data_IF_323045115290
#
_entry.id   IF_323045115290
#
_cell.length_a   1.000
_cell.length_b   1.000
_cell.length_c   1.000
_cell.angle_alpha   90.00
_cell.angle_beta   90.00
_cell.angle_gamma   90.00
#
_symmetry.space_group_name_H-M   'P 1'
#
loop_
_entity.id
_entity.type
_entity.pdbx_description
1 polymer ?
#
# COMPACT_ATOMS: atom_id res chain seq x y z
N UNK A 1 35.92 -52.05 -22.22
CA UNK A 1 35.00 -51.89 -21.29
C UNK A 1 35.71 -50.78 -20.79
N UNK A 2 35.03 -49.60 -20.75
CA UNK A 2 35.12 -48.05 -20.02
C UNK A 2 34.07 -47.72 -19.46
N UNK A 3 33.84 -47.50 -18.31
CA UNK A 3 32.39 -47.05 -17.75
C UNK A 3 33.58 -45.35 -17.43
N UNK A 4 32.45 -44.38 -18.37
CA UNK A 4 32.50 -42.97 -17.84
C UNK A 4 32.17 -42.68 -16.49
N UNK A 5 32.49 -42.01 -15.39
CA UNK A 5 31.42 -41.48 -14.51
C UNK A 5 30.36 -40.13 -14.53
N UNK A 6 29.43 -40.47 -14.57
CA UNK A 6 28.75 -39.18 -14.58
C UNK A 6 29.48 -37.65 -13.63
N UNK A 7 29.14 -36.88 -14.84
CA UNK A 7 29.56 -35.48 -14.48
C UNK A 7 28.27 -34.77 -13.32
N UNK A 8 27.13 -35.16 -13.31
CA UNK A 8 25.71 -34.45 -12.38
C UNK A 8 25.96 -34.58 -10.76
N UNK A 9 26.60 -35.39 -10.53
CA UNK A 9 26.32 -35.68 -9.13
C UNK A 9 27.72 -34.43 -8.46
N UNK A 10 28.41 -33.90 -8.97
CA UNK A 10 29.97 -32.77 -8.55
C UNK A 10 29.21 -31.85 -8.28
N UNK A 11 28.35 -31.00 -8.69
CA UNK A 11 28.11 -29.76 -8.80
C UNK A 11 26.88 -29.59 -8.08
N UNK A 12 26.02 -30.57 -7.54
CA UNK A 12 25.03 -30.47 -6.41
C UNK A 12 25.37 -30.91 -5.31
N UNK A 13 26.65 -31.30 -5.05
CA UNK A 13 27.29 -31.63 -3.51
C UNK A 13 28.33 -30.52 -3.22
N UNK A 14 28.57 -29.47 -4.42
CA UNK A 14 29.18 -28.65 -4.31
C UNK A 14 28.63 -27.53 -3.84
N UNK A 15 27.13 -27.20 -4.28
CA UNK A 15 26.16 -26.20 -3.91
C UNK A 15 25.63 -26.58 -2.25
N UNK A 16 25.77 -27.39 -1.93
CA UNK A 16 25.07 -27.88 -0.94
C UNK A 16 26.59 -27.54 0.44
N UNK A 17 27.31 -28.40 0.27
CA UNK A 17 28.27 -28.15 0.98
C UNK A 17 28.94 -26.75 1.25
N UNK A 18 28.66 -25.75 0.15
CA UNK A 18 29.10 -24.60 0.04
C UNK A 18 27.76 -23.28 1.33
N UNK A 19 27.04 -23.87 0.92
CA UNK A 19 25.56 -23.26 2.02
C UNK A 19 25.40 -23.87 3.45
N UNK A 20 26.14 -25.40 3.60
CA UNK A 20 26.64 -25.90 4.76
C UNK A 20 27.73 -25.32 5.85
N UNK A 21 28.86 -24.47 5.21
CA UNK A 21 29.84 -23.86 5.51
C UNK A 21 29.49 -22.52 6.09
N UNK A 22 28.33 -21.92 5.14
CA UNK A 22 28.30 -20.26 5.70
C UNK A 22 26.87 -20.03 6.90
N UNK A 23 26.31 -21.25 7.42
CA UNK A 23 25.14 -21.51 8.36
C UNK A 23 25.66 -23.05 9.14
N UNK A 24 26.42 -22.50 10.10
CA UNK A 24 26.95 -23.89 10.99
C UNK A 24 25.57 -23.83 12.12
N UNK A 25 24.96 -25.67 11.75
CA UNK A 25 23.66 -25.72 12.31
C UNK A 25 22.25 -25.59 12.08
N UNK A 26 21.65 -26.53 11.52
CA UNK A 26 20.13 -26.92 11.00
C UNK A 26 19.30 -25.81 12.44
N UNK A 27 19.83 -26.65 13.39
CA UNK A 27 19.40 -26.05 14.59
C UNK A 27 19.28 -24.32 14.92
N UNK A 28 20.31 -23.66 14.61
CA UNK A 28 20.40 -21.92 14.53
C UNK A 28 19.49 -21.40 13.63
N UNK A 29 19.13 -22.19 13.23
CA UNK A 29 18.17 -21.23 11.68
C UNK A 29 16.91 -21.10 12.22
N UNK A 30 16.18 -22.34 12.47
CA UNK A 30 14.98 -22.49 13.25
C UNK A 30 14.44 -21.99 14.45
N UNK A 31 15.44 -22.13 15.32
CA UNK A 31 15.76 -20.92 17.00
C UNK A 31 15.66 -19.65 16.69
N UNK A 32 17.00 -18.80 15.54
CA UNK A 32 16.83 -17.90 15.41
C UNK A 32 15.31 -16.93 14.55
N UNK A 33 14.94 -17.90 13.66
CA UNK A 33 13.56 -17.33 13.18
C UNK A 33 12.44 -17.42 14.31
N UNK A 34 12.52 -18.73 14.74
CA UNK A 34 11.48 -19.11 15.99
C UNK A 34 11.40 -17.45 17.04
N UNK A 35 12.78 -17.05 17.16
CA UNK A 35 12.92 -15.91 18.54
C UNK A 35 12.90 -14.53 17.53
N UNK A 36 12.67 -14.37 16.45
CA UNK A 36 12.52 -13.06 15.52
C UNK A 36 10.80 -13.29 15.85
N UNK A 37 10.41 -14.51 15.40
CA UNK A 37 8.99 -14.67 15.47
C UNK A 37 8.33 -14.43 16.87
N UNK A 38 8.95 -14.96 17.82
CA UNK A 38 7.99 -14.43 19.33
C UNK A 38 8.15 -13.20 19.47
N UNK A 39 9.85 -12.79 19.22
CA UNK A 39 10.20 -11.15 19.96
C UNK A 39 9.16 -10.32 19.38
N UNK A 40 8.39 -10.06 18.05
CA UNK A 40 7.50 -9.69 17.69
C UNK A 40 5.95 -9.77 18.08
N UNK A 41 5.67 -10.63 19.10
CA UNK A 41 4.63 -10.78 19.85
C UNK A 41 4.28 -9.80 20.74
N UNK A 42 5.80 -9.47 21.56
CA UNK A 42 5.36 -8.99 23.10
C UNK A 42 5.82 -7.41 22.68
N UNK A 43 5.91 -6.78 21.18
CA UNK A 43 6.27 -5.50 21.30
C UNK A 43 4.65 -4.32 21.41
N UNK A 44 4.23 -3.98 22.52
CA UNK A 44 3.50 -2.70 22.34
C UNK A 44 3.29 -2.18 20.75
N UNK A 45 2.02 -2.00 20.59
CA UNK A 45 1.31 -1.15 19.28
C UNK A 45 1.82 -0.12 19.16
N UNK A 46 2.91 -0.11 18.72
CA UNK A 46 4.05 0.56 17.64
C UNK A 46 3.15 1.31 16.51
N UNK A 47 2.94 2.36 16.42
CA UNK A 47 2.56 2.84 15.48
C UNK A 47 3.16 2.38 14.06
N UNK A 48 2.68 1.53 13.16
CA UNK A 48 3.16 1.14 12.31
C UNK A 48 2.72 2.08 10.78
N UNK A 49 3.48 2.89 10.22
CA UNK A 49 3.50 3.72 9.18
C UNK A 49 5.05 3.21 8.19
N UNK A 50 3.79 2.73 6.66
CA UNK A 50 5.18 2.67 6.02
C UNK A 50 5.25 3.31 5.00
N UNK A 51 5.88 3.33 3.82
CA UNK A 51 6.01 3.53 2.12
C UNK A 51 5.85 2.50 1.56
N UNK A 52 4.75 3.07 0.40
CA UNK A 52 4.31 1.54 -0.66
C UNK A 52 5.66 1.21 -1.07
N UNK A 53 5.82 0.11 -1.36
CA UNK A 53 6.90 -0.68 -2.24
C UNK A 53 6.35 -0.03 -3.84
N UNK A 54 4.87 0.14 -4.20
CA UNK A 54 3.90 0.32 -5.40
C UNK A 54 4.49 1.88 -6.11
N UNK A 55 4.62 2.35 -7.00
CA UNK A 55 4.26 2.97 -7.54
C UNK A 55 3.67 3.45 -8.79
N UNK A 56 2.90 4.49 -8.71
CA UNK A 56 1.89 4.30 -9.75
C UNK A 56 1.89 5.82 -9.86
N UNK A 57 0.72 6.43 -10.64
CA UNK A 57 0.50 7.88 -11.14
C UNK A 57 -0.87 7.59 -10.43
N UNK A 58 -0.88 9.36 -9.43
CA UNK A 58 -1.68 9.76 -8.81
C UNK A 58 -1.41 9.60 -7.57
N UNK A 59 -0.05 8.95 -6.98
CA UNK A 59 0.30 8.26 -5.85
C UNK A 59 -0.20 9.62 -4.91
N UNK A 60 -0.48 9.90 -3.79
CA UNK A 60 -0.81 10.69 -2.77
C UNK A 60 0.48 10.94 -1.55
N UNK A 61 1.47 10.12 -1.16
CA UNK A 61 2.51 10.14 -0.67
C UNK A 61 2.98 11.89 -0.18
N UNK A 62 2.79 12.87 -1.41
CA UNK A 62 3.31 14.37 -0.98
C UNK A 62 2.19 14.99 -0.22
N UNK A 63 1.15 14.58 -0.44
CA UNK A 63 -0.10 15.14 0.42
C UNK A 63 -0.59 14.33 1.88
N UNK A 64 -0.49 13.33 2.30
CA UNK A 64 -0.60 12.97 2.79
C UNK A 64 -0.92 13.39 4.40
N UNK A 65 -0.04 14.25 4.36
CA UNK A 65 -0.15 15.16 5.96
C UNK A 65 -1.26 16.30 5.85
N UNK A 66 -1.47 16.81 4.72
CA UNK A 66 -2.65 17.38 4.36
C UNK A 66 -4.15 16.79 4.57
N UNK A 67 -4.01 15.21 3.98
CA UNK A 67 -4.88 14.20 3.68
C UNK A 67 -5.56 13.44 5.53
N UNK A 68 -4.13 13.57 6.02
CA UNK A 68 -4.44 13.11 7.08
C UNK A 68 -5.30 14.27 8.31
N UNK A 69 -4.45 15.36 7.94
CA UNK A 69 -5.34 16.21 9.07
C UNK A 69 -6.91 16.43 9.06
N UNK A 70 -7.39 16.07 7.62
CA UNK A 70 -8.54 16.21 7.34
C UNK A 70 -9.16 14.93 7.27
N UNK A 71 -8.85 13.93 8.05
CA UNK A 71 -9.70 12.33 8.38
C UNK A 71 -10.32 12.60 10.03
N UNK A 72 -11.45 12.17 9.66
CA UNK A 72 -12.68 12.26 10.84
C UNK A 72 -12.25 11.77 12.14
N UNK A 73 -12.60 12.47 12.81
CA UNK A 73 -11.76 12.36 14.88
C UNK A 73 -11.66 10.83 15.56
N UNK A 74 -12.76 10.63 14.52
CA UNK A 74 -13.13 9.02 15.19
C UNK A 74 -13.85 8.27 14.05
N UNK A 75 -13.41 6.77 13.69
CA UNK A 75 -13.89 5.70 13.06
C UNK A 75 -13.34 4.30 13.30
N UNK A 76 -14.14 3.32 13.18
CA UNK A 76 -13.77 1.84 13.63
C UNK A 76 -13.58 1.19 12.51
N UNK A 77 -14.00 1.66 10.95
CA UNK A 77 -13.28 1.15 10.11
C UNK A 77 -13.18 2.22 8.76
N UNK A 78 -11.84 1.94 8.25
CA UNK A 78 -11.05 2.86 7.32
C UNK A 78 -11.19 1.92 5.79
N UNK A 79 -11.76 2.59 4.83
CA UNK A 79 -12.18 1.73 3.46
C UNK A 79 -11.39 2.40 2.12
N UNK A 80 -10.16 1.86 2.28
CA UNK A 80 -9.81 2.79 0.78
C UNK A 80 -10.15 1.86 -0.57
N UNK A 81 -11.18 3.03 -0.96
CA UNK A 81 -11.94 2.96 -2.07
C UNK A 81 -11.61 2.61 -3.61
N UNK A 82 -10.37 3.46 -3.56
CA UNK A 82 -9.52 2.98 -5.05
C UNK A 82 -7.85 3.03 -5.03
N UNK A 83 -7.67 1.84 -4.46
CA UNK A 83 -6.43 2.09 -3.11
C UNK A 83 -4.95 2.31 -3.66
N UNK A 84 -4.48 2.17 -5.15
CA UNK A 84 -3.85 2.49 -6.39
C UNK A 84 -2.51 1.82 -5.36
N UNK A 85 -1.65 2.90 -5.21
CA UNK A 85 -0.45 1.94 -5.03
C UNK A 85 -0.29 1.94 -3.37
N UNK A 86 -1.67 2.14 -2.37
CA UNK A 86 -1.67 1.69 -0.90
C UNK A 86 -1.02 2.83 -0.01
N UNK A 87 -0.87 3.97 -0.87
CA UNK A 87 0.11 5.44 -0.03
C UNK A 87 -0.78 5.87 1.25
N UNK A 88 -2.27 5.65 1.18
CA UNK A 88 -2.74 6.49 2.00
C UNK A 88 -3.00 5.38 2.87
N UNK A 89 -3.34 4.12 2.70
CA UNK A 89 -3.67 3.11 3.77
C UNK A 89 -2.05 2.93 4.42
N UNK A 90 -0.97 2.52 3.76
CA UNK A 90 -0.02 2.13 4.57
C UNK A 90 0.45 3.06 4.96
N UNK A 91 0.61 4.60 4.32
CA UNK A 91 0.87 5.92 5.30
C UNK A 91 0.23 6.52 6.23
N UNK A 92 -0.95 5.57 6.35
CA UNK A 92 -1.35 6.14 8.13
C UNK A 92 -1.14 5.39 9.04
N UNK A 93 -1.19 5.78 10.29
CA UNK A 93 -0.52 5.06 11.75
C UNK A 93 -1.95 4.16 11.35
N UNK A 94 -1.35 2.74 11.91
CA UNK A 94 -2.35 2.02 12.65
C UNK A 94 -3.09 2.21 14.02
N UNK A 95 -4.62 2.15 13.90
CA UNK A 95 -5.60 2.06 14.83
C UNK A 95 -5.82 1.21 15.18
N UNK A 96 -6.86 0.47 16.22
CA UNK A 96 -7.81 -0.12 16.12
C UNK A 96 -9.11 -0.67 15.89
N UNK A 97 -8.97 -0.28 14.38
CA UNK A 97 -9.87 -0.14 13.05
C UNK A 97 -9.88 -1.32 12.64
N UNK A 98 -10.49 -1.89 11.43
CA UNK A 98 -11.09 -2.97 10.75
C UNK A 98 -10.51 -1.90 9.67
N UNK A 99 -10.00 -2.40 8.79
CA UNK A 99 -8.83 -1.62 7.50
C UNK A 99 -9.44 -2.61 6.45
N UNK A 100 -9.56 -2.18 5.12
CA UNK A 100 -9.99 -2.15 3.71
C UNK A 100 -8.79 -1.82 2.85
N UNK A 101 -8.34 -2.67 2.02
CA UNK A 101 -7.61 -2.06 0.52
C UNK A 101 -8.79 -2.49 -0.36
N UNK A 102 -9.05 -1.43 -1.38
CA UNK A 102 -9.84 -1.92 -2.83
C UNK A 102 -8.98 -1.81 -3.99
N UNK A 103 -8.81 -2.11 -4.87
CA UNK A 103 -8.73 -1.61 -6.39
C UNK A 103 -9.75 -2.39 -7.35
N UNK A 104 -9.81 -1.86 -8.32
CA UNK A 104 -10.73 -2.49 -9.68
C UNK A 104 -9.52 -2.96 -10.71
N UNK A 105 -8.52 -2.69 -10.18
CA UNK A 105 -7.13 -3.51 -11.09
C UNK A 105 -6.83 -4.59 -10.33
N UNK A 106 -7.25 -5.82 -11.42
CA UNK A 106 -6.70 -6.82 -10.85
C UNK A 106 -5.35 -7.44 -10.76
N UNK A 107 -4.60 -7.02 -11.70
CA UNK A 107 -3.14 -6.90 -11.25
C UNK A 107 -2.59 -6.19 -9.79
N UNK A 108 -3.13 -4.90 -9.65
CA UNK A 108 -2.52 -4.40 -8.88
C UNK A 108 -3.07 -5.55 -7.48
N UNK A 109 -4.30 -5.82 -7.52
CA UNK A 109 -4.57 -6.59 -6.13
C UNK A 109 -4.05 -7.97 -6.16
N UNK A 110 -3.44 -8.17 -7.15
CA UNK A 110 -2.65 -9.68 -7.16
C UNK A 110 -1.57 -9.51 -6.32
N UNK A 111 -0.85 -8.13 -6.91
CA UNK A 111 0.44 -7.48 -6.45
C UNK A 111 0.25 -7.56 -4.17
N UNK A 112 -0.72 -6.67 -4.22
CA UNK A 112 -0.63 -6.84 -2.82
C UNK A 112 -1.09 -8.28 -2.48
N UNK A 113 -1.35 -9.33 -2.92
CA UNK A 113 -2.00 -10.26 -2.14
C UNK A 113 -0.48 -10.64 -2.15
N UNK A 114 0.18 -10.98 -3.18
CA UNK A 114 1.64 -11.77 -3.46
C UNK A 114 2.33 -11.47 -2.50
N UNK A 115 2.34 -9.82 -2.30
CA UNK A 115 3.18 -8.90 -1.24
C UNK A 115 3.02 -9.57 0.26
N UNK A 116 1.21 -9.33 0.33
CA UNK A 116 1.20 -10.08 1.66
C UNK A 116 0.94 -11.36 2.25
N UNK A 117 0.91 -12.15 1.45
CA UNK A 117 0.75 -13.89 1.82
C UNK A 117 1.67 -14.62 1.08
N UNK A 118 2.42 -14.05 0.47
CA UNK A 118 3.45 -14.99 -0.80
C UNK A 118 4.82 -13.99 -0.75
N UNK A 119 5.34 -13.26 0.35
CA UNK A 119 6.03 -12.43 0.77
C UNK A 119 7.11 -13.08 0.23
N UNK A 120 8.03 -14.06 0.59
CA UNK A 120 9.41 -15.13 0.54
C UNK A 120 9.32 -15.13 -0.61
N UNK A 121 8.04 -15.64 -1.59
CA UNK A 121 8.14 -15.92 -2.96
C UNK A 121 8.48 -14.70 -3.90
N UNK A 122 7.65 -13.72 -3.82
CA UNK A 122 7.66 -12.69 -4.39
C UNK A 122 9.18 -11.99 -4.15
N UNK A 123 9.81 -11.70 -2.80
CA UNK A 123 11.05 -11.19 -2.76
C UNK A 123 12.05 -11.80 -3.62
N UNK A 124 11.98 -13.47 -3.74
CA UNK A 124 12.48 -13.80 -4.29
C UNK A 124 12.40 -14.14 -6.32
N UNK A 125 11.58 -14.07 -6.29
CA UNK A 125 11.34 -13.51 -7.66
C UNK A 125 11.25 -12.43 -8.28
N UNK A 126 11.40 -11.20 -7.42
CA UNK A 126 11.90 -10.01 -7.74
C UNK A 126 13.26 -9.83 -8.28
N UNK A 127 14.23 -10.79 -7.38
CA UNK A 127 15.61 -11.01 -7.38
C UNK A 127 16.18 -11.66 -8.92
N UNK A 128 15.49 -12.09 -9.25
CA UNK A 128 15.89 -13.72 -10.48
C UNK A 128 16.20 -12.58 -12.24
N UNK A 129 15.19 -11.36 -12.03
CA UNK A 129 15.59 -10.56 -13.50
C UNK A 129 15.47 -9.34 -13.15
N UNK A 130 16.43 -8.53 -13.33
CA UNK A 130 16.90 -6.91 -13.35
C UNK A 130 16.16 -6.58 -14.61
N UNK A 131 14.80 -5.68 -14.71
CA UNK A 131 14.57 -5.23 -15.90
C UNK A 131 15.31 -3.87 -15.70
N UNK A 132 16.72 -3.50 -17.09
CA UNK A 132 16.80 -2.82 -17.27
C UNK A 132 17.26 -2.22 -18.76
N UNK A 133 16.31 -3.17 -19.68
CA UNK A 133 16.65 -2.67 -21.01
C UNK A 133 14.80 -2.64 -21.63
N UNK A 134 15.05 -1.52 -22.90
CA UNK A 134 13.98 -1.34 -23.21
C UNK A 134 12.93 -2.68 -24.09
N UNK A 135 13.75 -3.86 -24.42
CA UNK A 135 13.53 -4.67 -25.02
C UNK A 135 12.68 -6.05 -23.83
N UNK A 136 13.17 -5.92 -22.77
CA UNK A 136 12.69 -6.55 -20.92
C UNK A 136 11.56 -5.97 -21.26
N UNK A 137 11.46 -4.72 -21.25
CA UNK A 137 9.88 -3.69 -20.98
C UNK A 137 8.74 -3.86 -21.59
N UNK A 138 9.45 -4.31 -23.23
CA UNK A 138 8.35 -4.37 -24.22
C UNK A 138 8.49 -6.21 -24.26
N UNK A 139 8.96 -7.33 -23.91
CA UNK A 139 8.75 -8.67 -23.35
C UNK A 139 7.51 -8.27 -22.03
N UNK A 140 7.64 -8.00 -21.31
CA UNK A 140 6.77 -7.87 -19.88
C UNK A 140 5.76 -7.46 -20.35
N UNK A 141 5.99 -6.05 -21.59
CA UNK A 141 4.26 -5.77 -21.61
C UNK A 141 3.52 -6.66 -22.61
N UNK A 142 4.03 -7.53 -23.27
CA UNK A 142 3.25 -8.19 -24.37
C UNK A 142 3.14 -9.74 -23.38
N UNK A 143 3.66 -9.96 -22.28
CA UNK A 143 3.27 -10.85 -21.63
C UNK A 143 1.60 -10.47 -20.66
N UNK A 144 1.74 -9.69 -20.39
CA UNK A 144 0.13 -9.39 -19.98
C UNK A 144 -0.73 -9.43 -20.81
N UNK A 145 -0.74 -9.16 -22.29
CA UNK A 145 -1.83 -9.80 -23.05
C UNK A 145 -2.02 -10.83 -23.61
N UNK A 146 -1.26 -12.13 -23.07
CA UNK A 146 -1.13 -13.60 -23.65
C UNK A 146 -1.04 -14.69 -23.32
N UNK A 147 -0.27 -14.79 -21.63
CA UNK A 147 0.20 -16.21 -20.87
C UNK A 147 -0.20 -15.89 -19.92
N UNK A 148 -0.18 -17.56 -19.15
CA UNK A 148 -0.10 -18.08 -18.20
C UNK A 148 0.99 -18.44 -17.24
N UNK A 149 1.10 -18.64 -16.24
CA UNK A 149 2.48 -18.83 -15.64
C UNK A 149 2.48 -19.89 -14.60
N UNK A 150 3.50 -21.10 -14.75
CA UNK A 150 3.32 -22.14 -13.09
C UNK A 150 4.15 -21.56 -12.27
N UNK A 151 3.34 -21.94 -11.41
CA UNK A 151 4.05 -21.73 -10.07
C UNK A 151 5.45 -22.33 -9.91
N UNK A 152 6.46 -21.59 -9.53
CA UNK A 152 7.67 -22.27 -9.36
C UNK A 152 7.87 -22.76 -7.81
N UNK A 153 7.28 -21.55 -7.57
CA UNK A 153 7.70 -21.53 -5.73
C UNK A 153 6.58 -22.35 -4.43
N UNK A 154 5.58 -23.03 -5.24
CA UNK A 154 4.60 -23.62 -4.32
C UNK A 154 5.40 -24.97 -3.84
N UNK A 155 6.02 -25.49 -4.60
CA UNK A 155 6.72 -26.66 -4.07
C UNK A 155 7.59 -26.26 -2.77
N UNK A 156 8.59 -24.92 -3.06
CA UNK A 156 9.26 -25.07 -1.93
C UNK A 156 8.67 -24.33 -0.46
N UNK A 157 7.28 -23.78 -0.31
CA UNK A 157 6.84 -22.96 0.68
C UNK A 157 5.72 -24.48 0.80
N UNK A 158 5.44 -25.55 0.28
CA UNK A 158 5.16 -26.65 1.01
C UNK A 158 6.04 -27.28 1.94
N UNK A 159 7.39 -27.81 1.31
CA UNK A 159 7.97 -28.09 2.15
C UNK A 159 8.79 -27.46 3.04
N UNK A 160 8.56 -26.30 3.05
CA UNK A 160 9.14 -24.76 4.18
C UNK A 160 7.92 -25.61 5.44
N UNK A 161 6.42 -25.49 5.30
CA UNK A 161 5.60 -25.73 6.18
C UNK A 161 6.04 -26.78 6.43
N UNK A 162 6.26 -27.82 5.69
CA UNK A 162 6.65 -29.16 6.58
C UNK A 162 7.55 -29.48 7.79
N UNK A 163 8.88 -28.33 7.26
CA UNK A 163 9.95 -28.25 7.96
C UNK A 163 9.70 -27.92 9.06
N UNK A 164 8.75 -26.46 9.39
CA UNK A 164 8.47 -25.61 10.45
C UNK A 164 7.51 -26.33 11.08
N UNK A 165 6.08 -26.79 10.74
CA UNK A 165 4.96 -26.95 11.70
C UNK A 165 4.83 -28.73 11.87
N UNK A 166 4.46 -29.34 13.60
CA UNK A 166 4.28 -30.75 12.83
C UNK A 166 3.13 -31.05 12.27
N UNK A 167 2.77 -32.15 12.59
CA UNK A 167 1.58 -32.87 11.75
C UNK A 167 0.19 -32.56 13.17
N UNK A 168 -0.27 -32.38 12.53
CA UNK A 168 -1.81 -32.24 11.44
C UNK A 168 -1.29 -30.98 10.81
N UNK A 169 -0.97 -30.04 12.11
CA UNK A 169 -0.75 -28.56 11.27
C UNK A 169 -0.14 -28.61 9.84
N UNK A 170 0.83 -28.77 9.62
CA UNK A 170 1.12 -28.73 8.53
C UNK A 170 0.82 -29.54 7.28
N UNK A 171 -0.32 -29.96 7.30
CA UNK A 171 -1.15 -30.94 6.44
C UNK A 171 -2.11 -29.81 5.61
N UNK A 172 -3.08 -28.97 6.80
CA UNK A 172 -3.89 -28.08 7.13
C UNK A 172 -3.39 -26.74 6.13
N UNK A 173 -2.26 -26.44 6.60
CA UNK A 173 -1.63 -25.03 6.01
C UNK A 173 -1.56 -25.31 5.02
N UNK A 174 -0.59 -26.46 4.55
CA UNK A 174 -0.83 -26.82 2.99
C UNK A 174 -1.85 -26.77 2.05
N UNK A 175 -3.03 -27.31 2.53
CA UNK A 175 -4.41 -27.26 2.13
C UNK A 175 -4.14 -25.67 1.39
N UNK A 176 -4.15 -25.22 2.78
CA UNK A 176 -4.42 -23.50 2.30
C UNK A 176 -3.85 -22.79 1.21
N UNK A 177 -2.52 -23.31 1.40
CA UNK A 177 -1.69 -22.46 0.65
C UNK A 177 -1.30 -23.09 -0.96
N UNK A 178 -1.91 -24.18 -1.14
CA UNK A 178 -2.92 -24.94 -2.23
C UNK A 178 -3.69 -24.03 -3.08
N UNK A 179 -4.55 -23.85 -2.24
CA UNK A 179 -5.77 -22.71 -2.77
C UNK A 179 -5.30 -21.33 -2.93
N UNK A 180 -4.75 -20.44 -1.86
CA UNK A 180 -4.36 -19.19 -1.99
C UNK A 180 -3.18 -19.39 -3.33
N UNK A 181 -2.69 -20.44 -3.93
CA UNK A 181 -1.58 -20.46 -5.27
C UNK A 181 -2.27 -20.37 -6.78
N UNK A 182 -4.17 -21.16 -6.08
CA UNK A 182 -4.90 -20.90 -7.29
C UNK A 182 -5.06 -19.66 -7.23
N UNK A 183 -5.29 -18.80 -6.98
CA UNK A 183 -5.73 -17.15 -6.66
C UNK A 183 -5.03 -16.25 -7.15
N UNK A 184 -3.70 -16.37 -6.46
CA UNK A 184 -2.33 -15.33 -6.49
C UNK A 184 -1.02 -15.85 -7.36
N UNK A 185 -1.24 -15.29 -8.24
CA UNK A 185 -0.04 -15.43 -9.29
C UNK A 185 1.46 -14.65 -9.15
N UNK A 186 2.28 -14.90 -8.14
CA UNK A 186 3.67 -14.27 -8.21
C UNK A 186 4.06 -13.93 -9.04
N UNK A 187 4.42 -14.49 -10.37
CA UNK A 187 5.07 -14.54 -11.22
C UNK A 187 4.17 -12.87 -12.18
N UNK A 188 3.06 -12.76 -12.06
CA UNK A 188 2.44 -12.29 -12.82
C UNK A 188 2.81 -10.75 -11.64
N UNK A 189 2.17 -11.22 -10.81
CA UNK A 189 2.39 -9.95 -9.75
C UNK A 189 3.82 -9.08 -9.70
N UNK A 190 5.05 -9.65 -9.57
CA UNK A 190 6.07 -9.80 -9.51
C UNK A 190 6.83 -8.81 -11.08
N UNK A 191 5.89 -9.47 -12.43
CA UNK A 191 6.16 -8.34 -13.16
C UNK A 191 5.57 -7.08 -13.96
N UNK A 192 4.27 -7.29 -12.80
CA UNK A 192 3.61 -5.83 -13.05
C UNK A 192 4.38 -5.37 -12.33
N UNK A 193 5.41 -5.20 -10.81
CA UNK A 193 6.02 -4.24 -10.24
C UNK A 193 6.95 -3.80 -10.50
N UNK A 194 7.22 -4.60 -11.48
CA UNK A 194 8.38 -4.35 -12.75
C UNK A 194 8.58 -3.41 -13.71
N UNK A 195 7.08 -3.61 -14.24
CA UNK A 195 6.45 -2.66 -15.30
C UNK A 195 6.41 -1.74 -14.49
N UNK A 196 5.50 -1.64 -13.98
CA UNK A 196 5.32 0.03 -13.20
C UNK A 196 6.49 0.75 -12.62
N UNK A 197 7.45 0.29 -11.86
CA UNK A 197 9.13 0.26 -11.40
C UNK A 197 9.95 1.20 -13.32
N UNK A 198 9.60 1.04 -13.83
CA UNK A 198 10.34 0.97 -15.07
C UNK A 198 9.43 1.73 -15.75
N UNK A 199 8.43 2.45 -15.77
CA UNK A 199 7.59 3.07 -16.73
C UNK A 199 7.77 4.58 -16.12
N UNK A 200 7.65 5.03 -17.83
CA UNK A 200 7.19 6.59 -17.69
C UNK A 200 6.39 7.00 -16.49
N UNK A 201 6.25 7.77 -15.10
CA UNK A 201 4.82 7.95 -14.80
C UNK A 201 4.50 7.05 -13.71
N UNK A 202 4.85 5.99 -13.99
CA UNK A 202 4.45 4.82 -13.19
C UNK A 202 3.43 4.29 -14.01
N UNK A 203 3.10 4.28 -15.27
CA UNK A 203 1.89 3.91 -15.65
C UNK A 203 1.87 2.58 -16.56
N UNK A 204 3.01 1.75 -16.49
CA UNK A 204 3.13 0.85 -17.33
C UNK A 204 3.52 0.81 -19.03
N UNK A 205 2.87 1.88 -19.49
CA UNK A 205 2.57 2.55 -20.78
C UNK A 205 3.91 2.52 -21.49
N UNK A 206 4.66 3.00 -21.15
CA UNK A 206 5.83 3.60 -21.63
C UNK A 206 7.06 3.59 -20.81
N UNK A 207 8.33 3.38 -21.35
CA UNK A 207 9.60 2.85 -20.67
C UNK A 207 10.38 3.76 -20.35
N UNK A 208 10.95 3.86 -19.12
CA UNK A 208 11.82 5.10 -18.55
C UNK A 208 13.11 4.86 -18.34
N UNK A 209 13.70 5.53 -19.29
CA UNK A 209 15.19 4.86 -19.05
C UNK A 209 15.93 5.36 -17.56
N UNK A 210 14.98 4.96 -16.87
CA UNK A 210 16.43 5.44 -15.03
C UNK A 210 16.35 3.67 -14.81
N UNK A 211 17.52 3.51 -15.02
CA UNK A 211 17.64 1.94 -14.22
C UNK A 211 17.24 1.86 -12.44
N UNK A 212 16.64 1.01 -11.92
CA UNK A 212 16.31 0.92 -10.54
C UNK A 212 16.21 -0.23 -10.18
N UNK A 213 17.45 -0.33 -9.01
CA UNK A 213 17.71 -1.82 -8.47
C UNK A 213 16.38 -2.33 -7.74
N UNK A 214 15.92 -2.98 -8.00
CA UNK A 214 14.95 -3.98 -7.38
C UNK A 214 14.53 -4.57 -5.93
N UNK A 215 16.46 -4.47 -5.76
CA UNK A 215 16.69 -5.11 -4.15
C UNK A 215 16.09 -4.13 -3.32
N UNK A 216 16.30 -2.67 -3.12
CA UNK A 216 15.83 -1.87 -2.73
C UNK A 216 14.23 -1.89 -1.72
N UNK A 217 13.47 -2.54 -2.62
CA UNK A 217 12.29 -3.14 -2.15
C UNK A 217 11.81 -4.03 -1.53
N UNK A 218 12.99 -4.86 -0.84
CA UNK A 218 12.61 -5.99 -0.47
C UNK A 218 12.25 -5.73 1.41
N UNK A 219 13.09 -4.65 1.56
CA UNK A 219 12.77 -4.40 2.81
C UNK A 219 11.08 -4.18 3.04
N UNK A 220 11.01 -3.26 2.21
CA UNK A 220 9.44 -1.82 2.08
C UNK A 220 8.47 -3.53 2.07
N UNK A 221 8.37 -4.39 1.04
CA UNK A 221 7.57 -5.82 0.79
C UNK A 221 7.26 -6.45 2.44
N UNK A 222 8.81 -6.65 3.31
CA UNK A 222 8.72 -7.22 4.53
C UNK A 222 7.97 -6.83 5.27
N UNK A 223 8.15 -5.44 5.21
CA UNK A 223 7.29 -4.15 6.28
C UNK A 223 5.83 -4.54 5.49
N UNK A 224 5.72 -4.22 4.58
CA UNK A 224 4.11 -4.07 3.91
C UNK A 224 3.69 -5.74 4.63
N UNK A 225 4.44 -6.91 4.23
CA UNK A 225 3.29 -7.75 5.09
C UNK A 225 3.28 -7.68 6.55
N UNK A 226 3.86 -7.12 7.35
CA UNK A 226 3.26 -7.12 8.47
C UNK A 226 2.35 -6.07 9.00
N UNK A 227 2.75 -5.23 8.16
CA UNK A 227 1.49 -3.53 8.29
C UNK A 227 -0.12 -4.05 7.79
N UNK A 228 0.00 -4.86 6.45
CA UNK A 228 -1.56 -5.38 5.90
C UNK A 228 -1.71 -6.66 6.71
N UNK A 229 -1.25 -7.60 7.85
CA UNK A 229 -1.22 -9.01 8.29
C UNK A 229 -3.02 -8.68 8.55
N UNK A 230 -3.77 -7.88 8.95
CA UNK A 230 -5.12 -7.64 9.44
C UNK A 230 -5.89 -6.76 8.37
N UNK A 231 -5.50 -6.12 7.05
CA UNK A 231 -6.32 -5.40 6.36
C UNK A 231 -6.66 -6.40 5.32
N UNK A 232 -8.01 -6.53 5.10
CA UNK A 232 -8.72 -7.39 4.10
C UNK A 232 -8.27 -6.51 2.27
N UNK A 233 -7.83 -7.47 1.82
CA UNK A 233 -7.73 -6.88 0.17
C UNK A 233 -9.17 -7.36 -0.62
N UNK A 234 -9.98 -6.25 -1.39
CA UNK A 234 -10.78 -6.60 -2.05
C UNK A 234 -10.07 -6.26 -3.86
N UNK A 235 -10.76 -6.74 -4.51
CA UNK A 235 -11.13 -6.54 -5.93
C UNK A 235 -12.99 -6.38 -5.93
N UNK A 236 -13.49 -5.09 -5.86
CA UNK A 236 -15.04 -4.87 -6.24
C UNK A 236 -14.94 -3.42 -7.06
N UNK A 237 -15.69 -3.36 -7.49
CA UNK A 237 -16.54 -2.25 -7.90
C UNK A 237 -16.70 -1.48 -6.91
N UNK A 238 -16.94 0.05 -7.00
CA UNK A 238 -16.46 0.78 -6.15
C UNK A 238 -18.34 0.91 -5.21
N UNK A 239 -19.29 1.16 -6.29
CA UNK A 239 -20.36 0.87 -5.57
C UNK A 239 -21.06 -0.49 -4.68
N UNK A 240 -20.42 -1.34 -5.08
CA UNK A 240 -20.46 -3.10 -4.53
C UNK A 240 -19.85 -3.04 -3.25
N UNK A 241 -18.78 -2.39 -3.23
CA UNK A 241 -18.18 -2.18 -1.96
C UNK A 241 -17.85 -1.03 -0.62
N UNK A 242 -18.39 0.12 -1.22
CA UNK A 242 -18.93 0.62 -0.61
C UNK A 242 -20.41 0.39 0.25
N UNK A 243 -21.63 -0.31 -0.43
CA UNK A 243 -22.88 -0.78 0.06
C UNK A 243 -22.13 -1.70 0.71
N UNK A 244 -21.11 -2.74 0.71
CA UNK A 244 -20.77 -3.95 1.50
C UNK A 244 -20.34 -3.45 2.76
N UNK A 245 -19.75 -2.18 3.40
CA UNK A 245 -18.90 -2.18 4.05
C UNK A 245 -19.73 -0.82 4.72
N UNK A 246 -20.24 -0.27 4.38
CA UNK A 246 -21.30 1.14 4.90
C UNK A 246 -22.27 0.41 6.12
N UNK A 247 -21.74 1.65 6.90
CA UNK A 247 -21.88 1.41 8.73
C UNK A 247 -21.46 2.90 9.16
N UNK A 248 -22.39 2.98 10.50
CA UNK A 248 -22.12 4.40 10.87
C UNK A 248 -20.64 4.77 11.23
N UNK A 249 -19.96 4.10 11.24
CA UNK A 249 -18.88 3.97 11.99
C UNK A 249 -17.88 3.40 10.97
N UNK A 250 -17.83 3.52 9.37
CA UNK A 250 -17.16 3.56 8.65
C UNK A 250 -16.45 4.78 7.66
N UNK A 251 -15.24 4.99 7.45
CA UNK A 251 -14.55 6.47 6.81
C UNK A 251 -14.38 5.72 5.65
N UNK A 252 -14.88 5.86 4.52
CA UNK A 252 -14.31 5.92 2.80
C UNK A 252 -13.51 6.96 2.61
N UNK A 253 -12.16 6.48 2.05
CA UNK A 253 -11.19 7.28 1.26
C UNK A 253 -11.71 6.80 -0.10
N UNK A 254 -11.83 8.30 -1.08
CA UNK A 254 -11.96 7.74 -2.53
C UNK A 254 -10.90 8.86 -3.19
N UNK A 255 -10.40 8.12 -4.14
CA UNK A 255 -9.40 8.52 -4.98
C UNK A 255 -9.77 8.08 -6.29
N UNK A 256 -10.74 8.45 -7.20
CA UNK A 256 -10.88 7.74 -8.16
C UNK A 256 -9.66 8.36 -9.54
N UNK A 257 -10.67 7.67 -10.71
CA UNK A 257 -9.61 8.68 -11.70
C UNK A 257 -10.24 9.59 -11.92
N UNK A 258 -9.36 11.04 -12.01
CA UNK A 258 -10.12 12.42 -12.16
C UNK A 258 -10.24 12.44 -13.51
N UNK A 259 -11.38 13.58 -13.45
CA UNK A 259 -12.03 14.43 -14.46
C UNK A 259 -11.19 14.69 -15.19
N UNK A 260 -11.34 14.29 -16.84
CA UNK A 260 -10.37 14.85 -18.08
C UNK A 260 -8.86 14.06 -17.96
N UNK A 261 -8.82 12.87 -17.11
CA UNK A 261 -7.79 12.28 -16.85
C UNK A 261 -7.93 10.95 -16.95
N UNK A 262 -8.67 10.75 -17.13
CA UNK A 262 -9.41 8.97 -17.06
C UNK A 262 -8.02 8.28 -17.96
N UNK A 263 -7.88 8.80 -19.64
CA UNK A 263 -6.69 7.77 -20.22
C UNK A 263 -5.95 7.75 -19.66
N UNK A 264 -5.24 8.00 -18.62
CA UNK A 264 -4.38 7.70 -17.95
C UNK A 264 -4.50 6.27 -17.21
N UNK A 265 -5.62 5.91 -17.53
CA UNK A 265 -5.84 4.33 -16.28
C UNK A 265 -6.66 3.55 -17.57
N UNK A 266 -6.16 2.31 -16.79
CA UNK A 266 -6.62 1.27 -18.11
C UNK A 266 -7.92 0.22 -17.79
N UNK A 267 -8.41 1.10 -16.43
CA UNK A 267 -9.85 0.91 -16.17
C UNK A 267 -11.09 1.84 -16.81
N UNK A 268 -11.95 1.74 -17.73
CA UNK A 268 -13.00 3.10 -18.57
C UNK A 268 -13.68 3.68 -17.02
N UNK A 269 -13.06 4.47 -16.74
CA UNK A 269 -14.01 5.60 -15.35
C UNK A 269 -14.57 6.66 -16.50
N UNK A 270 -15.81 7.05 -16.51
CA UNK A 270 -16.18 7.99 -17.30
C UNK A 270 -17.38 8.57 -16.20
N UNK A 271 -17.91 9.68 -17.87
CA UNK A 271 -18.66 10.71 -16.44
C UNK A 271 -19.86 9.87 -15.66
N UNK A 272 -20.46 8.90 -16.51
CA UNK A 272 -21.40 8.39 -15.58
C UNK A 272 -21.14 7.41 -14.32
N UNK A 273 -19.57 7.72 -14.28
CA UNK A 273 -19.36 6.38 -12.87
C UNK A 273 -18.49 7.57 -12.14
N UNK A 274 -18.65 9.05 -12.32
CA UNK A 274 -18.73 10.04 -11.74
C UNK A 274 -19.43 10.43 -10.97
N UNK A 275 -20.61 10.15 -11.51
CA UNK A 275 -22.18 10.27 -11.16
C UNK A 275 -22.54 9.05 -9.79
N UNK A 276 -22.59 8.12 -10.78
CA UNK A 276 -22.51 6.74 -9.86
C UNK A 276 -21.83 6.90 -8.51
N UNK A 277 -21.11 7.46 -8.69
CA UNK A 277 -19.64 7.35 -7.56
C UNK A 277 -20.50 9.06 -6.21
N UNK A 278 -21.23 9.83 -7.31
CA UNK A 278 -21.53 11.27 -6.14
C UNK A 278 -22.93 10.43 -5.50
N UNK A 279 -23.56 9.44 -5.68
CA UNK A 279 -25.22 9.38 -5.80
C UNK A 279 -24.73 7.86 -4.86
N UNK A 280 -23.40 7.21 -4.66
CA UNK A 280 -23.49 6.14 -3.85
C UNK A 280 -22.80 6.83 -2.79
N UNK A 281 -21.89 7.99 -2.70
CA UNK A 281 -21.12 8.62 -1.26
C UNK A 281 -22.66 9.41 -0.38
N UNK A 282 -23.46 9.42 -1.19
CA UNK A 282 -24.13 10.36 -0.85
C UNK A 282 -25.59 9.74 -0.23
N UNK A 283 -25.22 8.49 -0.30
CA UNK A 283 -26.62 7.42 0.61
C UNK A 283 -25.96 7.05 1.66
N UNK A 284 -24.47 7.02 2.04
CA UNK A 284 -23.87 6.15 2.85
C UNK A 284 -24.20 6.92 4.66
N UNK A 285 -24.32 5.84 5.41
CA UNK A 285 -23.96 6.15 7.12
C UNK A 285 -23.30 6.49 7.76
N UNK A 286 -22.06 6.22 6.80
CA UNK A 286 -20.58 6.08 7.45
C UNK A 286 -20.13 7.98 6.75
N UNK A 287 -18.72 8.36 6.49
CA UNK A 287 -18.20 9.53 6.30
C UNK A 287 -17.38 9.29 5.33
N UNK A 288 -17.24 10.42 4.12
CA UNK A 288 -16.29 9.97 3.47
C UNK A 288 -15.09 10.95 2.89
N UNK A 289 -13.91 11.04 2.40
CA UNK A 289 -13.41 11.85 1.77
C UNK A 289 -13.12 11.24 0.60
N UNK A 290 -13.04 12.70 -0.45
CA UNK A 290 -12.97 12.25 -1.47
C UNK A 290 -12.09 13.11 -2.45
N UNK A 291 -11.02 12.73 -3.10
CA UNK A 291 -10.21 13.46 -4.15
C UNK A 291 -10.06 13.60 -5.22
N UNK A 292 -10.06 15.01 -5.62
CA UNK A 292 -10.67 15.46 -6.95
C UNK A 292 -9.37 16.24 -7.96
N UNK A 293 -9.53 16.72 -8.69
CA UNK A 293 -9.34 17.84 -9.77
C UNK A 293 -9.77 18.89 -9.24
N UNK A 294 -9.58 20.18 -8.90
CA UNK A 294 -10.47 20.99 -8.97
C UNK A 294 -10.77 21.51 -10.29
N UNK A 295 -11.80 22.17 -10.76
CA UNK A 295 -12.72 21.72 -11.42
C UNK A 295 -14.04 22.41 -11.69
N UNK A 296 -15.06 22.91 -12.39
CA UNK A 296 -16.00 23.45 -12.35
C UNK A 296 -17.04 22.03 -12.56
N UNK A 297 -17.34 21.28 -13.34
CA UNK A 297 -18.02 20.10 -13.40
C UNK A 297 -18.42 19.40 -11.97
N UNK A 298 -17.04 19.18 -11.36
CA UNK A 298 -16.88 18.13 -9.93
C UNK A 298 -17.57 19.30 -9.00
N UNK A 299 -17.15 20.32 -8.46
CA UNK A 299 -17.58 21.71 -8.04
C UNK A 299 -19.44 21.46 -7.86
N UNK A 300 -20.10 21.73 -9.24
CA UNK A 300 -21.62 21.13 -9.59
C UNK A 300 -21.77 19.89 -9.20
N UNK A 301 -21.16 18.80 -9.43
CA UNK A 301 -21.64 17.84 -9.09
C UNK A 301 -21.61 17.31 -7.39
N UNK A 302 -20.79 17.79 -6.93
CA UNK A 302 -20.50 17.89 -5.21
C UNK A 302 -21.18 19.12 -4.52
N UNK A 303 -21.64 20.00 -5.47
CA UNK A 303 -22.20 20.57 -4.81
C UNK A 303 -23.09 20.40 -3.47
N UNK A 304 -23.29 21.28 -2.47
CA UNK A 304 -24.01 20.69 -0.99
C UNK A 304 -23.01 19.72 0.05
N UNK A 305 -22.11 19.45 -0.57
CA UNK A 305 -20.90 19.12 0.63
C UNK A 305 -19.76 19.99 0.77
N UNK A 306 -18.85 19.69 1.89
CA UNK A 306 -17.85 20.04 2.40
C UNK A 306 -16.98 20.03 1.59
N UNK A 307 -16.19 21.61 1.17
CA UNK A 307 -15.16 21.21 -0.11
C UNK A 307 -13.95 22.45 0.55
N UNK A 308 -12.92 21.28 0.36
CA UNK A 308 -11.58 21.80 0.54
C UNK A 308 -10.82 21.96 -0.51
N UNK A 309 -9.93 22.91 -1.30
CA UNK A 309 -9.01 23.34 -1.95
C UNK A 309 -7.83 23.83 -1.84
N UNK A 310 -7.19 22.90 -2.41
CA UNK A 310 -5.45 23.78 -1.95
C UNK A 310 -4.58 23.20 -3.12
N UNK A 311 -3.50 23.99 -3.94
CA UNK A 311 -2.52 24.05 -4.86
C UNK A 311 -1.49 23.12 -4.04
N UNK A 312 -1.22 22.53 -5.18
CA UNK A 312 0.29 21.78 -5.53
C UNK A 312 1.08 22.21 -6.40
N UNK A 313 2.44 22.03 -6.30
CA UNK A 313 3.40 21.68 -7.33
C UNK A 313 3.78 20.39 -7.74
N UNK A 314 3.68 20.71 -9.24
CA UNK A 314 3.77 19.70 -10.03
C UNK A 314 5.11 19.46 -10.19
N UNK A 315 5.45 18.29 -9.77
CA UNK A 315 7.26 18.20 -9.95
C UNK A 315 7.23 17.52 -11.60
N UNK A 316 6.64 16.66 -12.11
CA UNK A 316 6.73 16.72 -13.92
C UNK A 316 6.43 17.84 -14.37
N UNK A 317 5.05 18.62 -14.45
CA UNK A 317 4.75 19.75 -15.10
C UNK A 317 5.95 20.92 -14.84
N UNK A 318 6.68 20.89 -13.75
CA UNK A 318 7.56 22.07 -13.19
C UNK A 318 9.01 22.09 -14.53
N UNK A 319 9.29 20.64 -15.03
CA UNK A 319 10.36 20.54 -16.06
C UNK A 319 9.98 20.54 -17.74
N UNK A 320 8.62 21.56 -17.38
CA UNK A 320 8.17 22.07 -19.17
C UNK A 320 7.55 23.54 -18.60
N UNK A 321 6.68 23.60 -18.14
CA UNK A 321 6.48 24.80 -16.87
C UNK A 321 6.85 25.10 -15.64
N UNK A 322 7.42 25.67 -15.43
CA UNK A 322 8.08 26.31 -14.13
C UNK A 322 6.71 27.16 -13.66
N UNK A 323 6.50 26.66 -12.84
CA UNK A 323 5.33 27.34 -11.54
C UNK A 323 4.18 27.17 -11.71
N UNK A 324 3.83 25.91 -12.75
CA UNK A 324 2.58 25.12 -12.68
C UNK A 324 2.07 24.50 -11.80
N UNK A 325 1.04 25.22 -10.95
CA UNK A 325 0.51 24.01 -9.56
C UNK A 325 -0.61 23.59 -10.09
N UNK A 326 -1.46 22.34 -9.59
CA UNK A 326 -2.21 21.57 -9.57
C UNK A 326 -3.04 22.05 -8.38
N UNK A 327 -4.45 22.24 -9.27
CA UNK A 327 -5.55 22.63 -8.23
C UNK A 327 -6.51 21.04 -7.74
N UNK A 328 -6.23 20.76 -6.32
CA UNK A 328 -6.75 19.54 -5.60
C UNK A 328 -7.99 20.01 -5.41
N UNK A 329 -9.08 19.33 -5.21
CA UNK A 329 -10.20 19.21 -4.48
C UNK A 329 -10.61 18.00 -3.62
N UNK A 330 -10.70 18.46 -2.23
CA UNK A 330 -10.98 17.44 -1.09
C UNK A 330 -12.68 18.20 -1.17
N UNK A 331 -13.29 16.41 -0.87
CA UNK A 331 -14.84 16.39 -0.51
C UNK A 331 -14.98 15.52 0.63
N UNK A 332 -15.78 16.05 1.36
CA UNK A 332 -16.73 15.44 2.58
C UNK A 332 -17.97 15.68 3.00
N UNK A 333 -18.52 14.71 3.56
CA UNK A 333 -19.83 14.67 4.46
C UNK A 333 -20.00 14.71 5.26
N UNK A 334 -18.95 15.65 6.28
CA UNK A 334 -18.98 16.13 7.50
C UNK A 334 -17.90 17.40 7.76
N UNK A 335 -17.53 17.51 8.84
CA UNK A 335 -17.21 18.91 9.00
C UNK A 335 -15.63 18.61 9.11
N UNK A 336 -14.68 19.08 8.15
CA UNK A 336 -13.52 18.67 8.31
C UNK A 336 -12.30 19.04 9.36
N UNK A 337 -12.92 20.38 9.62
CA UNK A 337 -12.05 21.51 11.06
C UNK A 337 -12.50 20.64 12.32
N UNK A 338 -13.34 19.30 12.43
CA UNK A 338 -13.52 18.62 13.81
C UNK A 338 -12.07 18.48 14.44
N UNK A 339 -10.91 17.63 13.87
CA UNK A 339 -9.65 17.90 14.37
C UNK A 339 -9.07 18.74 14.76
N UNK A 340 -8.96 20.18 14.23
CA UNK A 340 -8.28 21.39 14.29
C UNK A 340 -9.23 21.71 15.03
N UNK A 341 -10.24 21.83 15.38
CA UNK A 341 -11.22 22.17 16.80
C UNK A 341 -11.02 21.53 18.05
N UNK A 342 -10.93 20.05 17.20
CA UNK A 342 -10.59 19.61 19.10
C UNK A 342 -8.94 19.77 19.61
N UNK A 343 -8.29 20.53 18.62
CA UNK A 343 -6.85 20.56 19.44
C UNK A 343 -6.89 21.58 20.31
N UNK A 344 -6.57 21.24 21.54
CA UNK A 344 -5.82 22.31 22.60
C UNK A 344 -5.67 23.89 22.28
N UNK A 345 -6.73 24.88 22.31
CA UNK A 345 -6.35 26.19 22.00
C UNK A 345 -5.01 26.72 22.62
N UNK A 346 -3.98 26.53 21.50
CA UNK A 346 -3.05 27.30 22.49
C UNK A 346 -3.44 28.94 22.80
N UNK A 347 -3.31 29.03 23.89
CA UNK A 347 -3.85 30.24 24.85
C UNK A 347 -2.64 31.55 24.25
N UNK A 348 -3.49 32.30 23.28
CA UNK A 348 -2.69 33.60 23.45
C UNK A 348 -2.53 34.21 24.26
N UNK A 349 -1.18 35.45 24.17
CA UNK A 349 -1.07 36.42 25.66
C UNK A 349 -2.41 37.02 26.09
N UNK A 350 -3.21 37.14 25.03
CA UNK A 350 -4.75 37.93 25.30
C UNK A 350 -5.32 36.87 25.89
N UNK A 351 -5.57 35.56 25.87
CA UNK A 351 -6.47 34.70 26.89
C UNK A 351 -5.98 34.86 27.88
N UNK A 352 -4.80 34.89 28.29
CA UNK A 352 -4.05 34.97 29.77
C UNK A 352 -3.77 36.28 30.10
N UNK A 353 -4.20 37.50 30.12
CA UNK A 353 -3.90 38.67 30.53
C UNK A 353 -5.55 38.60 31.26
N UNK A 354 -6.75 38.60 30.92
CA UNK A 354 -8.03 38.40 31.96
C UNK A 354 -7.98 37.34 32.94
N UNK A 355 -7.26 36.74 33.28
CA UNK A 355 -7.29 35.45 34.59
C UNK A 355 -6.53 35.81 35.61
N UNK A 356 -6.42 36.38 36.50
CA UNK A 356 -5.70 36.73 37.94
C UNK A 356 -5.10 36.03 38.63
N UNK A 357 -5.30 34.54 37.91
CA UNK A 357 -5.20 33.51 38.72
C UNK A 357 -4.41 32.49 37.63
N UNK A 358 -4.17 32.50 37.18
CA UNK A 358 -2.70 31.98 36.09
C UNK A 358 -1.36 31.59 36.35
N UNK A 359 -1.71 30.64 36.16
CA UNK A 359 0.09 29.86 37.05
C UNK A 359 1.18 29.86 35.91
N UNK A 360 1.56 30.72 35.37
CA UNK A 360 2.78 31.37 34.62
C UNK A 360 3.70 30.14 34.15
N UNK A 361 4.38 29.88 35.40
CA UNK A 361 5.42 28.76 35.95
C UNK A 361 4.82 27.33 35.35
N UNK A 362 3.45 26.81 35.83
CA UNK A 362 3.31 25.94 35.51
C UNK A 362 3.09 25.68 34.07
N UNK A 363 2.68 26.75 33.14
CA UNK A 363 2.66 26.46 31.96
C UNK A 363 3.75 26.33 31.10
N UNK A 364 4.98 27.27 31.68
CA UNK A 364 6.22 27.21 30.43
C UNK A 364 6.89 26.03 31.28
N UNK A 365 6.83 25.51 32.45
CA UNK A 365 6.86 23.98 32.66
C UNK A 365 6.74 22.77 32.13
N UNK A 366 4.97 22.82 31.27
CA UNK A 366 4.63 22.17 30.58
C UNK A 366 4.65 21.86 29.02
N UNK A 367 5.19 23.46 28.94
CA UNK A 367 5.79 23.78 27.29
C UNK A 367 6.93 23.26 26.83
N UNK A 368 7.82 23.68 28.38
CA UNK A 368 9.46 23.22 27.71
C UNK A 368 9.58 21.83 28.05
N UNK A 369 8.55 20.78 29.11
CA UNK A 369 8.03 19.50 28.68
C UNK A 369 8.03 18.73 27.59
N UNK A 370 7.11 19.40 26.70
CA UNK A 370 6.65 19.09 25.53
C UNK A 370 7.48 19.44 24.08
N UNK A 371 8.76 20.68 24.27
CA UNK A 371 9.92 20.56 23.72
C UNK A 371 10.66 19.57 23.55
N UNK A 372 11.16 19.17 24.46
CA UNK A 372 11.92 18.12 24.75
C UNK A 372 11.55 16.30 25.05
N UNK A 373 10.42 16.19 24.25
CA UNK A 373 9.96 14.76 23.39
C UNK A 373 9.03 15.00 21.76
N UNK A 374 10.93 15.96 21.18
CA UNK A 374 10.47 16.01 19.77
C UNK A 374 12.03 15.36 18.88
#
# INVERSE_FOLDING_TARGET
MSTKPSFENSAHNRITSNIQRRYQSPITIGTAFFRLWRGWYLVKSEVITIKTPVSRVGNKTSILHILYALFPLHYGRFIDVFGGSGSVLLGKPTVDAFEVYNDFDRNLVNLFHCMKERTMATIRELGFCHLNSREDFIAIRRFFDHETFDDKFLTEELMLTEIMLPPPEAAELKEIRLRITEDHDVRRATMYLKLLRNSYSSSGKSFASQPFDIRKLFGLIGELEDRMANVIIENQDFETLIRHYDRPDAFFYADPPYFSTEDMYEVGFGWDDHVRLRETLGRIKGKFLLSYNDCPEIRDLYDGFSLFDFSRAHSMAQRYEAGKEFKELLIANYDYYERENAKPKQLTLFDIYGDENFDYEKVLKESIISCKIR
#
